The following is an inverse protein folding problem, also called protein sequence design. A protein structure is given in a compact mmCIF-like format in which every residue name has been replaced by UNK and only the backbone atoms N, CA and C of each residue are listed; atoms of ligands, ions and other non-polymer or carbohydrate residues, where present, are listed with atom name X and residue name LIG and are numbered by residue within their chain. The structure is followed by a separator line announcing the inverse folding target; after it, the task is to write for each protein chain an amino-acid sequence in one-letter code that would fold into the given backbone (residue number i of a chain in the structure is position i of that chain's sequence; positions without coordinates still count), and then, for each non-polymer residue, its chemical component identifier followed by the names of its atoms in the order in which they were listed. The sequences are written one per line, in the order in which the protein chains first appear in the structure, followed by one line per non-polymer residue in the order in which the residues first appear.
data_IF_281932968281
#
_entry.id   IF_281932968281
#
_cell.length_a   1.000
_cell.length_b   1.000
_cell.length_c   1.000
_cell.angle_alpha   90.00
_cell.angle_beta   90.00
_cell.angle_gamma   90.00
#
_symmetry.space_group_name_H-M   'P 1'
#
loop_
_entity.id
_entity.type
_entity.pdbx_description
1 polymer ?
#
# COMPACT_ATOMS: atom_id res chain seq x y z
N UNK A 1 -73.68 18.51 -11.94
CA UNK A 1 -73.09 19.64 -10.71
C UNK A 1 -72.14 18.60 -9.94
N UNK A 2 -70.96 18.72 -10.38
CA UNK A 2 -69.83 18.34 -10.24
C UNK A 2 -68.68 19.16 -9.93
N UNK A 3 -68.38 19.75 -10.81
CA UNK A 3 -67.12 20.86 -11.01
C UNK A 3 -67.05 21.88 -10.13
N UNK A 4 -67.84 22.43 -9.40
CA UNK A 4 -67.29 23.40 -8.63
C UNK A 4 -67.27 22.94 -6.79
N UNK A 5 -67.30 21.51 -6.77
CA UNK A 5 -66.88 21.06 -5.34
C UNK A 5 -64.80 20.72 -5.87
N UNK A 6 -64.69 20.75 -7.38
CA UNK A 6 -63.83 19.96 -8.17
C UNK A 6 -62.49 21.20 -8.13
N UNK A 7 -63.25 22.58 -7.79
CA UNK A 7 -62.35 23.96 -8.39
C UNK A 7 -62.21 24.34 -6.61
N UNK A 8 -62.91 23.93 -5.46
CA UNK A 8 -62.35 24.17 -4.52
C UNK A 8 -61.50 23.84 -3.70
N UNK A 9 -61.77 22.65 -3.80
CA UNK A 9 -59.96 21.80 -3.82
C UNK A 9 -59.11 21.93 -4.38
N UNK A 10 -58.55 22.44 -5.67
CA UNK A 10 -57.99 22.42 -6.15
C UNK A 10 -57.42 23.72 -5.51
N UNK A 11 -58.17 25.33 -5.39
CA UNK A 11 -57.78 26.35 -5.05
C UNK A 11 -57.11 25.88 -3.44
N UNK A 12 -57.88 25.24 -2.58
CA UNK A 12 -57.09 24.92 -1.57
C UNK A 12 -55.28 23.73 -1.15
N UNK A 13 -55.19 23.18 -2.28
CA UNK A 13 -54.15 22.81 -2.42
C UNK A 13 -53.12 23.81 -3.06
N UNK A 14 -53.62 24.57 -4.02
CA UNK A 14 -53.03 25.71 -4.41
C UNK A 14 -52.21 26.57 -3.14
N UNK A 15 -53.17 26.77 -2.47
CA UNK A 15 -53.13 28.12 -1.31
C UNK A 15 -51.78 27.79 -0.48
N UNK A 16 -52.09 26.00 -0.30
CA UNK A 16 -51.08 25.05 0.57
C UNK A 16 -49.77 24.67 0.00
N UNK A 17 -49.91 24.73 -1.35
CA UNK A 17 -48.01 24.78 -1.70
C UNK A 17 -47.81 26.49 -2.04
N UNK A 18 -48.78 27.10 -1.85
CA UNK A 18 -47.99 28.64 -2.11
C UNK A 18 -47.50 28.76 -0.67
N UNK A 19 -47.93 28.38 0.34
CA UNK A 19 -47.83 29.24 1.53
C UNK A 19 -46.47 28.31 2.35
N UNK A 20 -45.92 26.75 1.76
CA UNK A 20 -44.83 26.27 2.23
C UNK A 20 -43.97 26.92 0.99
N UNK A 21 -44.69 26.88 0.07
CA UNK A 21 -43.03 28.16 -0.88
C UNK A 21 -42.88 29.28 -0.82
N UNK A 22 -43.78 30.00 -0.06
CA UNK A 22 -43.40 31.76 0.81
C UNK A 22 -42.51 31.15 2.15
N UNK A 23 -42.76 30.11 2.95
CA UNK A 23 -41.89 29.38 4.05
C UNK A 23 -40.80 28.85 3.48
N UNK A 24 -40.73 28.22 3.01
CA UNK A 24 -39.74 27.41 2.61
C UNK A 24 -38.92 27.34 1.44
N UNK A 25 -39.33 28.35 0.31
CA UNK A 25 -39.05 28.48 -0.83
C UNK A 25 -37.32 29.23 -0.99
N UNK A 26 -36.94 29.88 -0.32
CA UNK A 26 -35.65 30.67 -0.05
C UNK A 26 -34.66 29.74 0.41
N UNK A 27 -34.67 28.47 1.54
CA UNK A 27 -34.34 27.23 1.93
C UNK A 27 -34.06 26.39 1.09
N UNK A 28 -34.98 26.06 0.39
CA UNK A 28 -34.85 25.23 -0.76
C UNK A 28 -34.22 25.25 -2.27
N UNK A 29 -34.04 26.64 -2.50
CA UNK A 29 -32.92 27.04 -3.24
C UNK A 29 -31.99 28.04 -2.92
N UNK A 30 -31.82 27.98 -1.29
CA UNK A 30 -30.48 27.99 -1.01
C UNK A 30 -29.49 26.28 -1.11
N UNK A 31 -30.51 25.48 -1.44
CA UNK A 31 -30.40 23.86 -0.45
C UNK A 31 -29.70 23.48 -1.79
N UNK A 32 -30.39 23.82 -3.10
CA UNK A 32 -30.13 23.64 -4.25
C UNK A 32 -29.00 24.35 -5.29
N UNK A 33 -28.39 25.74 -4.52
CA UNK A 33 -26.87 26.30 -5.30
C UNK A 33 -25.82 25.74 -3.85
N UNK A 34 -25.95 25.28 -2.88
CA UNK A 34 -25.38 24.54 -2.25
C UNK A 34 -24.71 23.18 -2.74
N UNK A 35 -26.15 22.60 -3.08
CA UNK A 35 -25.53 21.29 -3.80
C UNK A 35 -24.91 21.40 -5.28
N UNK A 36 -25.28 22.33 -5.98
CA UNK A 36 -24.73 22.54 -7.35
C UNK A 36 -23.42 23.04 -6.93
N UNK A 37 -22.59 23.95 -6.27
CA UNK A 37 -21.54 24.47 -5.84
C UNK A 37 -20.73 23.31 -5.26
N UNK A 38 -21.15 22.32 -4.74
CA UNK A 38 -20.42 21.12 -3.87
C UNK A 38 -20.06 20.42 -5.33
N UNK A 39 -21.08 19.79 -5.94
CA UNK A 39 -21.08 18.97 -7.32
C UNK A 39 -19.84 20.13 -8.14
N UNK A 40 -19.45 21.42 -8.43
CA UNK A 40 -19.11 22.23 -9.35
C UNK A 40 -17.32 21.90 -8.43
N UNK A 41 -17.70 22.08 -7.33
CA UNK A 41 -16.20 21.93 -7.02
C UNK A 41 -15.67 20.68 -6.85
N UNK A 42 -16.33 19.29 -6.77
CA UNK A 42 -15.81 18.13 -7.34
C UNK A 42 -15.81 17.68 -8.66
N UNK A 43 -16.49 17.79 -9.25
CA UNK A 43 -16.36 18.37 -10.69
C UNK A 43 -14.33 18.74 -11.42
N UNK A 44 -14.83 20.01 -10.74
CA UNK A 44 -13.36 20.59 -11.38
C UNK A 44 -12.11 20.07 -10.54
N UNK A 45 -12.49 19.28 -9.40
CA UNK A 45 -11.15 18.78 -8.56
C UNK A 45 -10.86 17.53 -9.16
N UNK A 46 -11.98 16.61 -9.78
CA UNK A 46 -11.94 15.36 -10.35
C UNK A 46 -11.21 15.42 -12.07
N UNK A 47 -11.81 16.67 -12.51
CA UNK A 47 -11.29 16.88 -13.76
C UNK A 47 -9.31 17.58 -14.03
N UNK A 48 -9.26 17.82 -12.68
CA UNK A 48 -7.89 18.63 -12.82
C UNK A 48 -6.81 17.42 -12.12
N UNK A 49 -7.52 16.46 -11.31
CA UNK A 49 -7.17 15.18 -11.14
C UNK A 49 -6.45 14.47 -11.93
N UNK A 50 -6.92 13.88 -12.76
CA UNK A 50 -7.29 13.21 -14.26
C UNK A 50 -6.21 13.73 -15.25
N UNK A 51 -6.14 15.40 -15.47
CA UNK A 51 -5.49 15.65 -16.06
C UNK A 51 -3.75 15.71 -15.89
N UNK A 52 -3.66 15.95 -14.61
CA UNK A 52 -2.48 15.27 -13.65
C UNK A 52 -1.41 13.99 -14.08
N UNK A 53 -2.95 13.03 -13.80
CA UNK A 53 -2.44 11.90 -13.83
C UNK A 53 -2.02 11.17 -15.15
N UNK A 54 -2.66 11.88 -15.98
CA UNK A 54 -2.25 11.36 -17.69
C UNK A 54 -0.47 11.87 -18.16
N UNK A 55 -0.68 13.62 -17.73
CA UNK A 55 0.66 14.23 -17.80
C UNK A 55 2.11 13.50 -16.95
N UNK A 56 1.78 13.24 -16.03
CA UNK A 56 2.82 11.93 -14.73
C UNK A 56 2.73 10.83 -15.56
N UNK A 57 2.19 10.07 -15.95
CA UNK A 57 2.07 8.71 -16.65
C UNK A 57 3.02 9.11 -17.85
N UNK A 58 2.77 9.76 -18.60
CA UNK A 58 3.55 10.48 -19.83
C UNK A 58 5.42 10.34 -19.34
N UNK A 59 5.25 11.16 -18.06
CA UNK A 59 6.97 11.96 -17.74
C UNK A 59 7.20 10.56 -17.23
N UNK A 60 6.24 9.35 -16.56
CA UNK A 60 6.88 8.00 -15.68
C UNK A 60 7.47 7.35 -17.36
N UNK A 61 6.37 7.18 -18.11
CA UNK A 61 6.99 6.16 -19.27
C UNK A 61 8.42 6.67 -19.92
N UNK A 62 8.45 8.06 -20.14
CA UNK A 62 10.11 8.69 -20.86
C UNK A 62 10.77 8.21 -19.91
N UNK A 63 10.40 8.58 -18.53
CA UNK A 63 11.98 8.05 -17.76
C UNK A 63 12.30 6.54 -17.67
N UNK A 64 11.39 5.72 -17.52
CA UNK A 64 11.36 4.29 -17.80
C UNK A 64 11.96 3.87 -19.43
N UNK A 65 11.68 4.19 -20.35
CA UNK A 65 12.30 4.38 -21.57
C UNK A 65 13.91 4.93 -21.97
N UNK A 66 14.40 5.53 -20.63
CA UNK A 66 15.52 6.47 -20.97
C UNK A 66 16.70 5.09 -20.86
N UNK A 67 17.88 5.75 -21.12
CA UNK A 67 18.89 4.65 -21.15
C UNK A 67 19.49 4.52 -19.65
N UNK A 68 19.40 5.16 -18.73
CA UNK A 68 19.34 4.96 -17.37
C UNK A 68 18.16 5.07 -16.56
N UNK A 69 17.24 4.26 -17.17
CA UNK A 69 15.59 4.35 -16.37
C UNK A 69 16.07 4.14 -14.79
N UNK A 70 17.04 3.35 -14.28
CA UNK A 70 16.59 3.50 -12.70
C UNK A 70 16.57 4.66 -12.00
N UNK A 71 17.95 5.43 -12.77
CA UNK A 71 18.08 6.91 -11.82
C UNK A 71 16.61 7.69 -12.46
N UNK A 72 16.48 7.65 -13.64
CA UNK A 72 15.63 8.70 -14.37
C UNK A 72 14.03 8.85 -13.51
N UNK A 73 13.82 7.22 -13.26
CA UNK A 73 12.46 6.88 -12.38
C UNK A 73 12.58 7.12 -10.87
N UNK A 74 14.48 7.28 -10.38
CA UNK A 74 14.15 7.64 -8.96
C UNK A 74 14.19 9.29 -8.71
N UNK A 75 15.31 9.59 -9.53
CA UNK A 75 14.72 11.28 -9.59
C UNK A 75 13.11 11.76 -9.63
N UNK A 76 12.35 11.00 -11.01
CA UNK A 76 11.27 11.64 -11.02
C UNK A 76 10.09 11.23 -9.77
N UNK A 77 10.52 10.01 -9.33
CA UNK A 77 9.08 9.82 -8.09
C UNK A 77 8.82 10.82 -7.24
N UNK A 78 9.58 11.79 -6.52
CA UNK A 78 8.89 12.72 -5.84
C UNK A 78 7.73 13.72 -6.34
N UNK A 79 7.44 13.98 -8.03
CA UNK A 79 7.29 14.82 -8.52
C UNK A 79 5.75 13.96 -9.20
N UNK A 80 5.58 12.79 -8.95
CA UNK A 80 4.38 12.21 -9.20
C UNK A 80 3.47 11.59 -8.45
N UNK A 81 2.63 11.57 -8.80
CA UNK A 81 0.86 11.02 -8.56
C UNK A 81 1.50 10.16 -7.74
N UNK A 82 0.59 9.75 -6.11
CA UNK A 82 1.28 8.66 -4.92
C UNK A 82 1.45 7.04 -5.32
N UNK A 83 0.46 6.92 -6.78
CA UNK A 83 0.48 5.39 -7.25
C UNK A 83 1.84 5.85 -8.62
N UNK A 84 1.65 6.68 -9.08
CA UNK A 84 3.12 6.20 -10.04
C UNK A 84 4.42 6.96 -9.32
N UNK A 85 4.13 7.49 -7.94
CA UNK A 85 5.17 7.51 -7.27
C UNK A 85 5.95 6.12 -6.93
N UNK A 86 4.70 5.25 -6.44
CA UNK A 86 5.15 4.03 -5.74
C UNK A 86 5.80 3.25 -6.30
N UNK A 87 5.19 3.08 -7.98
CA UNK A 87 5.75 2.22 -8.94
C UNK A 87 7.22 2.61 -9.76
N UNK A 88 7.84 4.15 -9.47
CA UNK A 88 8.92 4.44 -10.15
C UNK A 88 10.12 3.92 -8.95
N UNK A 89 9.75 4.29 -7.65
CA UNK A 89 10.59 3.22 -6.68
C UNK A 89 10.59 1.73 -6.57
N UNK A 90 9.66 1.30 -6.82
CA UNK A 90 9.46 0.05 -6.87
C UNK A 90 10.52 -0.17 -8.37
N UNK A 91 10.61 0.03 -9.21
CA UNK A 91 11.03 0.17 -10.74
C UNK A 91 12.29 0.14 -10.60
N UNK A 92 12.85 1.38 -10.35
CA UNK A 92 13.70 1.56 -10.13
C UNK A 92 15.05 1.46 -9.16
N UNK A 93 14.18 0.47 -7.90
CA UNK A 93 14.82 -0.54 -7.18
C UNK A 93 14.79 -1.92 -7.56
N UNK A 94 14.15 -2.25 -8.54
CA UNK A 94 14.45 -3.83 -9.33
C UNK A 94 15.67 -3.43 -10.20
N UNK A 95 15.53 -2.19 -10.85
CA UNK A 95 16.81 -2.40 -11.93
C UNK A 95 17.92 -1.94 -11.63
N UNK A 96 17.83 -1.23 -10.31
CA UNK A 96 19.34 -0.91 -9.01
C UNK A 96 19.75 -2.31 -9.07
N UNK A 97 18.61 -3.24 -8.34
CA UNK A 97 19.31 -4.61 -8.07
C UNK A 97 19.72 -5.34 -8.88
N UNK A 98 18.87 -5.40 -10.40
CA UNK A 98 19.31 -6.58 -11.53
C UNK A 98 20.62 -5.59 -12.38
N UNK A 99 21.14 -4.21 -11.94
CA UNK A 99 22.52 -4.15 -12.19
C UNK A 99 23.56 -4.17 -11.31
N UNK A 100 23.26 -4.85 -9.76
CA UNK A 100 23.91 -5.15 -8.64
C UNK A 100 24.34 -3.83 -7.94
N UNK A 101 23.37 -2.78 -8.31
CA UNK A 101 23.74 -1.37 -7.06
C UNK A 101 22.84 -1.97 -6.30
N UNK A 102 22.85 -2.87 -5.28
CA UNK A 102 22.33 -2.96 -4.37
C UNK A 102 22.35 -1.86 -2.81
N UNK A 103 23.17 -0.86 -2.86
CA UNK A 103 22.70 0.83 -2.15
C UNK A 103 21.66 1.08 -2.55
N UNK A 104 21.57 1.77 -4.18
CA UNK A 104 20.31 2.22 -4.47
C UNK A 104 19.38 1.50 -4.38
N UNK A 105 19.19 0.19 -4.68
CA UNK A 105 17.97 -0.78 -4.69
C UNK A 105 17.61 -0.74 -3.53
N UNK A 106 18.37 -0.58 -2.15
CA UNK A 106 17.89 -0.54 -0.77
C UNK A 106 16.96 0.72 -0.70
N UNK A 107 17.63 1.95 -1.21
CA UNK A 107 17.22 2.99 -0.69
C UNK A 107 15.84 3.46 -1.41
N UNK A 108 15.79 2.94 -2.94
CA UNK A 108 14.11 2.81 -3.55
C UNK A 108 13.55 2.13 -2.59
N UNK A 109 13.73 1.09 -1.91
CA UNK A 109 12.68 0.00 -1.48
C UNK A 109 12.39 1.23 -0.07
N UNK A 110 13.56 1.52 0.89
CA UNK A 110 13.05 2.32 1.60
C UNK A 110 11.86 3.91 1.59
N UNK A 111 12.41 4.43 0.49
CA UNK A 111 11.35 5.16 0.06
C UNK A 111 10.35 4.84 -0.53
N UNK A 112 10.21 3.48 -1.18
CA UNK A 112 8.83 2.92 -1.49
C UNK A 112 7.90 2.63 -0.21
N UNK A 113 8.66 1.93 0.81
CA UNK A 113 8.25 1.59 2.47
C UNK A 113 7.75 3.18 2.57
N UNK A 114 7.99 3.94 3.58
CA UNK A 114 7.98 5.10 3.70
C UNK A 114 6.96 6.33 2.97
N UNK A 115 6.71 6.10 1.76
CA UNK A 115 6.28 6.87 0.61
C UNK A 115 4.73 6.30 -0.11
N UNK A 116 5.06 5.26 0.19
CA UNK A 116 3.60 4.29 -0.70
C UNK A 116 2.38 3.80 0.25
N UNK A 117 1.39 3.94 -0.21
CA UNK A 117 -0.03 3.95 0.25
C UNK A 117 -0.07 2.17 0.45
N UNK A 118 -1.13 1.35 1.41
CA UNK A 118 -1.22 0.25 1.41
C UNK A 118 -0.09 -0.94 1.00
N UNK A 119 -0.80 -2.00 0.46
CA UNK A 119 -0.11 -2.55 -0.22
C UNK A 119 1.50 -2.40 -0.50
N UNK A 120 1.81 -1.64 -1.27
CA UNK A 120 3.01 -0.85 -1.66
C UNK A 120 3.79 -0.66 -0.58
N UNK A 121 3.34 0.16 0.17
CA UNK A 121 3.99 0.00 1.33
C UNK A 121 4.60 -0.82 2.34
N UNK A 122 3.85 -2.24 2.03
CA UNK A 122 4.27 -3.22 2.75
C UNK A 122 5.31 -4.24 1.86
N UNK A 123 5.04 -4.00 0.58
CA UNK A 123 5.77 -4.60 -0.60
C UNK A 123 7.30 -3.87 -0.05
N UNK A 124 7.58 -2.57 -0.35
CA UNK A 124 8.94 -2.10 0.09
C UNK A 124 9.40 -2.07 1.48
N UNK A 125 8.61 -2.37 2.50
CA UNK A 125 9.58 -2.52 3.65
C UNK A 125 10.17 -4.16 3.70
N UNK A 126 9.12 -5.16 3.15
CA UNK A 126 9.72 -6.67 2.78
C UNK A 126 11.21 -6.25 2.21
N UNK A 127 10.40 -5.52 0.81
CA UNK A 127 11.99 -5.88 -0.23
C UNK A 127 13.16 -5.20 0.53
N UNK A 128 12.87 -3.99 1.16
CA UNK A 128 13.68 -3.06 1.97
C UNK A 128 14.83 -3.89 3.21
N UNK A 129 13.92 -4.70 3.83
CA UNK A 129 14.88 -5.88 4.82
C UNK A 129 15.34 -6.93 4.12
N UNK A 130 14.50 -7.55 3.26
CA UNK A 130 15.46 -9.21 2.19
C UNK A 130 16.39 -8.32 1.78
N UNK A 131 16.48 -7.33 1.24
CA UNK A 131 17.81 -6.94 0.62
C UNK A 131 19.10 -6.50 1.64
N UNK A 132 18.40 -5.78 2.73
CA UNK A 132 19.22 -5.51 4.23
C UNK A 132 20.09 -6.41 4.58
N UNK A 133 19.36 -8.17 4.93
CA UNK A 133 19.77 -9.21 5.43
C UNK A 133 20.85 -9.75 4.15
N UNK A 134 20.75 -9.56 3.16
CA UNK A 134 22.02 -9.82 1.78
C UNK A 134 23.21 -9.03 1.64
N UNK A 135 22.96 -8.04 2.42
CA UNK A 135 23.89 -6.40 2.03
C UNK A 135 24.68 -6.45 3.34
N UNK A 136 24.30 -6.24 4.63
CA UNK A 136 24.59 -6.04 6.31
C UNK A 136 24.51 -6.93 7.18
N UNK A 137 24.61 -7.94 6.95
CA UNK A 137 24.41 -9.15 7.90
C UNK A 137 25.10 -8.85 9.31
N UNK A 138 25.64 -7.84 9.80
CA UNK A 138 26.18 -6.92 10.90
C UNK A 138 24.84 -6.28 11.44
N UNK A 139 23.87 -5.38 10.39
CA UNK A 139 22.67 -4.46 11.24
C UNK A 139 21.44 -5.63 11.41
N UNK A 140 21.95 -6.28 11.08
CA UNK A 140 20.56 -7.11 11.53
C UNK A 140 19.96 -6.96 13.18
N UNK A 141 18.88 -6.48 13.17
CA UNK A 141 18.27 -5.59 14.53
C UNK A 141 16.50 -6.07 14.63
N UNK A 142 16.29 -6.08 15.68
CA UNK A 142 15.33 -5.81 16.50
C UNK A 142 14.26 -4.48 15.50
N UNK A 143 14.75 -3.34 14.97
CA UNK A 143 14.06 -2.52 14.58
C UNK A 143 13.83 -2.93 12.97
N UNK A 144 14.22 -4.06 12.50
CA UNK A 144 13.73 -4.79 11.47
C UNK A 144 12.76 -5.43 11.38
N UNK A 145 12.28 -5.81 12.14
CA UNK A 145 11.32 -6.71 12.72
C UNK A 145 10.13 -6.07 13.42
N UNK A 146 10.57 -5.55 13.96
CA UNK A 146 9.32 -3.73 14.17
C UNK A 146 9.18 -3.41 13.04
N UNK A 147 9.95 -2.61 11.69
CA UNK A 147 9.68 -2.54 10.84
C UNK A 147 8.69 -2.91 9.71
N UNK A 148 8.21 -4.54 9.91
CA UNK A 148 7.60 -5.71 9.06
C UNK A 148 6.21 -5.67 10.05
N UNK A 149 6.27 -5.10 11.20
CA UNK A 149 5.55 -5.81 12.54
C UNK A 149 4.02 -5.50 11.50
N UNK A 150 3.77 -4.33 11.16
CA UNK A 150 2.53 -3.99 10.57
C UNK A 150 1.87 -4.89 9.57
N UNK A 151 2.86 -5.62 8.65
CA UNK A 151 2.39 -5.92 7.45
C UNK A 151 2.44 -7.57 8.04
N UNK A 152 2.78 -8.09 9.15
CA UNK A 152 3.11 -9.37 9.49
C UNK A 152 2.17 -9.63 10.36
N UNK A 153 1.29 -8.58 10.82
CA UNK A 153 -0.14 -8.79 11.95
C UNK A 153 -1.39 -8.51 10.97
N UNK A 154 -1.18 -8.14 9.63
CA UNK A 154 -2.29 -8.29 9.11
C UNK A 154 -2.38 -9.59 7.75
N UNK A 155 -2.50 -10.31 8.84
CA UNK A 155 -3.45 -11.82 7.59
C UNK A 155 -3.51 -11.39 6.08
N UNK A 156 -3.97 -10.29 6.06
CA UNK A 156 -5.32 -10.34 5.16
C UNK A 156 -4.21 -9.62 3.88
N UNK A 157 -3.25 -9.22 4.24
CA UNK A 157 -2.32 -8.68 3.30
C UNK A 157 -1.25 -9.71 2.20
N UNK A 158 -1.22 -8.84 1.01
CA UNK A 158 -0.60 -10.14 0.41
C UNK A 158 0.98 -10.12 0.69
N UNK A 159 1.46 -9.26 1.28
CA UNK A 159 2.51 -9.19 2.14
C UNK A 159 3.27 -10.44 3.16
N UNK A 160 1.64 -10.45 3.61
CA UNK A 160 2.22 -10.98 5.09
C UNK A 160 3.06 -12.51 5.78
N UNK A 161 2.80 -13.61 4.56
CA UNK A 161 3.38 -14.38 4.50
C UNK A 161 5.02 -14.30 4.38
N UNK A 162 5.44 -13.59 3.86
CA UNK A 162 6.78 -12.46 3.02
C UNK A 162 7.44 -11.98 4.37
N UNK A 163 6.55 -10.78 4.84
CA UNK A 163 6.97 -10.30 6.05
C UNK A 163 7.63 -10.99 6.85
N UNK A 164 6.37 -12.22 7.47
CA UNK A 164 7.14 -13.35 8.80
C UNK A 164 8.17 -13.89 8.22
N UNK A 165 8.11 -14.10 6.91
CA UNK A 165 9.50 -15.35 6.29
C UNK A 165 10.80 -14.32 6.74
N UNK A 166 10.29 -13.20 6.29
CA UNK A 166 11.85 -12.38 6.58
C UNK A 166 12.23 -11.79 8.07
N UNK A 167 10.93 -11.69 9.09
CA UNK A 167 11.67 -11.90 10.33
C UNK A 167 11.52 -13.06 11.18
N UNK A 168 11.56 -13.83 10.57
CA UNK A 168 12.09 -15.05 10.83
C UNK A 168 13.70 -15.55 10.46
N UNK A 169 13.96 -14.67 9.32
CA UNK A 169 15.52 -14.93 9.01
C UNK A 169 16.57 -13.53 10.27
N UNK A 170 15.15 -12.65 10.43
CA UNK A 170 16.35 -11.67 10.81
C UNK A 170 16.67 -12.30 12.83
N UNK A 171 15.71 -12.78 13.58
CA UNK A 171 15.20 -13.42 14.60
C UNK A 171 16.12 -14.67 14.36
N UNK A 172 16.78 -15.53 13.11
CA UNK A 172 17.55 -16.34 13.17
C UNK A 172 18.58 -16.03 13.15
N UNK A 173 19.43 -14.98 12.78
CA UNK A 173 20.75 -14.38 12.33
C UNK A 173 21.35 -13.21 13.48
N UNK A 174 20.18 -12.73 13.73
CA UNK A 174 20.54 -11.71 14.74
C UNK A 174 20.74 -12.07 15.90
N UNK A 175 19.90 -12.95 16.58
CA UNK A 175 19.31 -13.51 18.28
C UNK A 175 19.77 -14.74 18.15
N UNK A 176 20.41 -15.11 17.22
CA UNK A 176 20.25 -16.80 17.31
C UNK A 176 18.50 -17.80 17.66
N UNK A 177 17.67 -16.97 17.92
CA UNK A 177 16.51 -17.62 18.16
C UNK A 177 16.16 -18.23 17.15
N UNK A 178 17.03 -19.85 17.24
CA UNK A 178 16.20 -20.64 16.42
C UNK A 178 14.79 -21.08 16.49
N UNK A 179 14.14 -21.30 17.74
CA UNK A 179 13.32 -21.33 18.36
C UNK A 179 11.97 -20.71 17.82
N UNK A 180 12.34 -19.37 17.58
CA UNK A 180 11.62 -18.50 17.79
C UNK A 180 11.20 -18.28 16.34
N UNK A 181 12.34 -18.54 15.35
CA UNK A 181 12.39 -18.41 13.82
C UNK A 181 11.73 -19.99 12.97
N UNK A 182 11.80 -20.89 13.55
CA UNK A 182 10.99 -21.98 13.25
C UNK A 182 9.25 -21.69 13.59
N UNK A 183 8.83 -21.34 14.72
CA UNK A 183 7.35 -20.99 15.16
C UNK A 183 6.52 -20.24 13.93
N UNK A 184 7.66 -19.27 13.69
CA UNK A 184 7.24 -18.09 12.54
C UNK A 184 7.02 -18.71 11.04
N UNK A 185 8.03 -19.74 10.86
CA UNK A 185 7.93 -20.74 9.72
C UNK A 185 6.92 -21.51 10.20
N UNK A 186 6.77 -22.17 11.06
CA UNK A 186 5.04 -23.13 10.78
C UNK A 186 4.14 -22.60 10.31
N UNK A 187 3.83 -21.02 10.94
CA UNK A 187 2.68 -20.06 10.99
C UNK A 187 2.25 -20.18 9.42
N UNK A 188 3.44 -19.97 8.68
CA UNK A 188 3.68 -19.66 7.03
C UNK A 188 2.89 -21.14 6.63
N UNK A 189 3.47 -22.09 7.02
CA UNK A 189 3.48 -23.43 6.66
C UNK A 189 1.29 -24.09 6.81
N UNK A 190 1.08 -23.50 7.50
CA UNK A 190 -0.43 -23.61 8.16
C UNK A 190 -1.39 -22.53 7.02
N UNK A 191 -0.62 -21.44 6.45
CA UNK A 191 -1.57 -20.71 5.51
C UNK A 191 -1.58 -20.95 4.14
N UNK A 192 -2.72 -21.82 3.95
CA UNK A 192 -2.72 -22.26 2.23
C UNK A 192 -2.91 -21.04 1.15
N UNK A 193 -2.66 -20.34 1.44
CA UNK A 193 -2.65 -18.85 0.56
C UNK A 193 -0.64 -18.38 0.26
N UNK A 194 0.16 -19.85 1.23
CA UNK A 194 1.45 -19.25 1.40
C UNK A 194 1.87 -19.84 -0.11
N UNK A 195 3.22 -19.10 -0.83
CA UNK A 195 3.37 -19.85 -1.99
C UNK A 195 4.20 -20.83 -2.53
N UNK A 196 4.15 -21.47 -2.65
CA UNK A 196 5.07 -23.01 -2.98
C UNK A 196 6.18 -22.78 -2.98
N UNK A 197 7.04 -21.65 -3.36
CA UNK A 197 8.38 -21.52 -3.21
C UNK A 197 8.78 -21.12 -2.18
N UNK A 198 7.77 -20.36 -1.17
CA UNK A 198 8.14 -20.21 0.06
C UNK A 198 8.25 -21.37 1.24
N UNK A 199 7.21 -21.94 0.53
CA UNK A 199 6.92 -23.42 1.80
C UNK A 199 8.51 -24.49 1.56
N UNK A 200 8.74 -24.22 0.42
CA UNK A 200 10.39 -25.10 -0.24
C UNK A 200 11.43 -24.44 0.66
N UNK A 201 11.38 -23.13 0.73
CA UNK A 201 12.43 -22.49 1.57
C UNK A 201 12.35 -22.52 2.92
N UNK A 202 11.16 -22.33 3.82
CA UNK A 202 11.08 -22.97 4.83
C UNK A 202 11.07 -24.37 5.22
N UNK A 203 10.73 -25.11 4.57
CA UNK A 203 11.14 -26.34 4.97
C UNK A 203 13.00 -26.59 4.70
N UNK A 204 13.52 -26.21 4.13
CA UNK A 204 14.88 -26.22 3.86
C UNK A 204 15.61 -25.35 5.16
N UNK A 205 15.27 -24.34 5.41
CA UNK A 205 15.76 -23.76 6.67
C UNK A 205 15.20 -24.09 8.10
N UNK A 206 14.55 -24.43 8.14
CA UNK A 206 13.61 -25.11 9.24
C UNK A 206 14.49 -26.83 9.53
N UNK A 207 14.63 -26.77 8.69
CA UNK A 207 15.96 -28.19 8.97
C UNK A 207 17.62 -27.68 9.50
N UNK A 208 17.85 -26.95 8.93
CA UNK A 208 19.01 -26.19 9.28
C UNK A 208 19.16 -25.40 10.80
N UNK A 209 18.07 -24.62 10.78
CA UNK A 209 17.97 -24.12 12.20
C UNK A 209 17.50 -25.32 13.08
N UNK A 210 16.98 -26.53 13.08
CA UNK A 210 17.00 -27.44 14.11
C UNK A 210 18.25 -28.00 13.99
N UNK A 211 19.35 -27.79 12.95
CA UNK A 211 20.39 -28.67 13.60
C UNK A 211 21.31 -27.75 14.25
N UNK A 212 21.56 -26.26 14.12
CA UNK A 212 22.04 -25.17 14.88
C UNK A 212 21.96 -25.59 16.07
N UNK A 213 20.40 -25.46 16.38
CA UNK A 213 20.23 -25.73 18.06
C UNK A 213 20.44 -26.84 18.68
N UNK A 214 20.13 -28.33 17.93
CA UNK A 214 21.47 -29.29 18.33
C UNK A 214 22.62 -29.40 18.40
N UNK A 215 23.52 -28.68 17.58
CA UNK A 215 24.20 -28.29 17.51
C UNK A 215 25.09 -27.55 18.93
N UNK A 216 24.47 -26.50 19.48
CA UNK A 216 24.48 -25.26 20.32
C UNK A 216 24.30 -26.20 21.66
N UNK A 217 23.37 -27.06 21.68
CA UNK A 217 23.36 -27.87 22.86
C UNK A 217 24.45 -28.81 23.27
N UNK A 218 24.98 -29.59 22.22
CA UNK A 218 26.29 -30.48 22.35
C UNK A 218 27.49 -30.23 22.71
N UNK A 219 27.40 -28.79 22.33
CA UNK A 219 28.74 -27.94 23.21
C UNK A 219 29.11 -27.12 24.55
N UNK A 220 28.20 -27.51 25.02
CA UNK A 220 27.93 -27.12 26.60
C UNK A 220 28.18 -27.90 27.62
#
# INVERSE_FOLDING_TARGET
MSDMIRDVDESLKQDRLHALWEEYGSTIITAAILLVLVTAIMAGYRGWKENKLQEDTALYLQAADSENSAESLAELAPDLSDGLRSLAYLNAGGEFFASGNMDKAQENYELLASTGEGDMAGLGAVLYNLLALNNNESEMNDDMVAALEDVADDSNSPWYNYALYTQALVVADAEGDYEQAISLFEEIGEDRAAPVVLQTQIMALSQLYTRKMQGAVSNQ
#
